data_IF_967609332542
#
_entry.id   IF_967609332542
#
_cell.length_a   1.000
_cell.length_b   1.000
_cell.length_c   1.000
_cell.angle_alpha   90.00
_cell.angle_beta   90.00
_cell.angle_gamma   90.00
#
_symmetry.space_group_name_H-M   'P 1'
#
loop_
_entity.id
_entity.type
_entity.pdbx_description
1 polymer ?
#
# COMPACT_ATOMS: atom_id res chain seq x y z
N UNK A 1 -32.71 -15.53 17.18
CA UNK A 1 -32.08 -14.54 16.39
C UNK A 1 -31.20 -15.34 15.22
N UNK A 2 -31.45 -14.72 14.07
CA UNK A 2 -30.33 -15.23 13.10
C UNK A 2 -29.37 -13.23 12.73
N UNK A 3 -28.42 -13.79 13.16
CA UNK A 3 -27.64 -12.31 12.74
C UNK A 3 -26.85 -13.12 10.85
N UNK A 4 -27.52 -11.94 10.29
CA UNK A 4 -26.60 -12.17 8.62
C UNK A 4 -25.49 -11.29 8.55
N UNK A 5 -24.52 -12.42 8.65
CA UNK A 5 -22.87 -11.63 8.14
C UNK A 5 -23.00 -11.18 6.27
N UNK A 6 -23.31 -9.90 6.84
CA UNK A 6 -23.29 -9.49 5.12
C UNK A 6 -21.83 -9.51 4.61
N UNK A 7 -21.64 -10.70 3.61
CA UNK A 7 -20.42 -10.36 2.99
C UNK A 7 -20.12 -8.82 2.19
N UNK A 8 -19.71 -8.05 2.37
CA UNK A 8 -19.06 -6.67 1.66
C UNK A 8 -18.69 -7.63 0.33
N UNK A 9 -19.07 -7.42 -0.61
CA UNK A 9 -18.68 -8.02 -2.14
C UNK A 9 -17.36 -6.80 -2.88
N UNK A 10 -16.18 -6.76 -2.50
CA UNK A 10 -15.16 -5.89 -3.02
C UNK A 10 -15.19 -5.94 -4.37
N UNK A 11 -15.89 -4.57 -4.99
CA UNK A 11 -15.85 -4.55 -6.37
C UNK A 11 -14.51 -3.80 -6.59
N UNK A 12 -13.88 -4.55 -7.36
CA UNK A 12 -12.66 -4.25 -7.89
C UNK A 12 -12.23 -3.33 -8.77
N UNK A 13 -12.65 -1.93 -8.24
CA UNK A 13 -12.54 -0.67 -9.33
C UNK A 13 -10.93 -0.66 -10.19
N UNK A 14 -11.03 -1.04 -11.12
CA UNK A 14 -10.15 -0.40 -12.55
C UNK A 14 -9.66 0.53 -12.61
N UNK A 15 -8.27 1.16 -12.05
CA UNK A 15 -7.62 2.32 -12.08
C UNK A 15 -6.43 2.29 -12.43
N UNK A 16 -5.99 2.67 -13.86
CA UNK A 16 -5.14 2.85 -14.74
C UNK A 16 -3.76 3.47 -13.30
N UNK A 17 -2.95 3.55 -12.85
CA UNK A 17 -1.54 3.59 -12.26
C UNK A 17 -0.43 3.75 -13.02
N UNK A 18 0.08 4.84 -13.14
CA UNK A 18 1.78 4.81 -13.30
C UNK A 18 2.74 3.84 -12.67
N UNK A 19 3.61 3.59 -13.36
CA UNK A 19 4.45 2.77 -12.84
C UNK A 19 4.91 2.94 -11.79
N UNK A 20 5.36 4.10 -11.26
CA UNK A 20 5.57 5.00 -9.51
C UNK A 20 4.80 4.50 -8.65
N UNK A 21 3.42 4.59 -8.78
CA UNK A 21 2.18 4.25 -8.36
C UNK A 21 1.92 2.62 -7.70
N UNK A 22 2.39 2.31 -9.18
CA UNK A 22 2.62 0.71 -8.88
C UNK A 22 2.94 -0.31 -8.11
N UNK A 23 4.30 0.28 -8.46
CA UNK A 23 5.93 0.11 -7.54
C UNK A 23 5.45 -0.02 -5.90
N UNK A 24 4.88 1.37 -5.31
CA UNK A 24 4.43 2.22 -4.64
C UNK A 24 3.70 0.84 -3.88
N UNK A 25 2.78 0.72 -4.55
CA UNK A 25 1.50 -0.76 -3.91
C UNK A 25 1.96 -1.52 -3.64
N UNK A 26 3.16 -2.22 -4.61
CA UNK A 26 3.33 -4.03 -4.37
C UNK A 26 4.38 -3.87 -3.62
N UNK A 27 5.15 -2.64 -3.25
CA UNK A 27 5.90 -2.82 -2.02
C UNK A 27 5.28 -2.42 -0.79
N UNK A 28 4.18 -1.63 -0.53
CA UNK A 28 3.36 -1.94 0.72
C UNK A 28 2.42 -2.97 1.03
N UNK A 29 2.28 -4.22 -0.21
CA UNK A 29 1.76 -5.35 0.10
C UNK A 29 2.91 -6.47 0.58
N UNK A 30 3.99 -6.03 -0.40
CA UNK A 30 5.01 -7.23 0.41
C UNK A 30 5.48 -6.55 1.99
N UNK A 31 5.65 -5.20 2.38
CA UNK A 31 5.92 -4.78 3.51
C UNK A 31 4.32 -5.68 4.53
N UNK A 32 3.78 -5.32 4.19
CA UNK A 32 2.32 -6.19 5.21
C UNK A 32 2.59 -7.67 5.06
N UNK A 33 3.00 -8.43 3.93
CA UNK A 33 2.76 -9.62 4.07
C UNK A 33 4.68 -10.26 4.30
N UNK A 34 5.20 -9.61 4.98
CA UNK A 34 6.40 -9.51 5.52
C UNK A 34 6.15 -9.91 6.96
N UNK A 35 6.02 -10.94 7.34
CA UNK A 35 6.11 -11.42 8.76
C UNK A 35 7.07 -11.55 9.63
N UNK A 36 7.14 -10.81 11.04
CA UNK A 36 5.96 -10.85 11.85
C UNK A 36 5.57 -8.95 12.09
N UNK A 37 6.93 -7.92 11.47
CA UNK A 37 6.68 -6.94 11.52
C UNK A 37 6.96 -5.97 10.19
N UNK A 38 7.00 -6.36 9.46
CA UNK A 38 7.55 -5.85 7.98
C UNK A 38 8.93 -5.82 7.95
N UNK A 39 9.71 -5.88 6.92
CA UNK A 39 10.81 -5.55 6.95
C UNK A 39 11.65 -4.19 6.81
N UNK A 40 12.11 -3.36 8.14
CA UNK A 40 12.60 -2.68 8.30
C UNK A 40 12.97 -1.45 7.44
N UNK A 41 13.81 -2.15 6.23
CA UNK A 41 14.78 -1.60 5.16
C UNK A 41 13.42 -1.16 4.08
N UNK A 42 12.23 -2.32 4.09
CA UNK A 42 11.12 -1.88 3.15
C UNK A 42 10.19 -0.53 3.86
N UNK A 43 10.62 -0.07 4.87
CA UNK A 43 10.10 1.04 5.62
C UNK A 43 10.46 1.91 5.16
N UNK A 44 11.31 2.14 4.75
CA UNK A 44 12.78 3.06 4.39
C UNK A 44 12.54 3.65 3.16
N UNK A 45 12.49 2.31 2.12
CA UNK A 45 12.25 2.56 0.59
C UNK A 45 10.60 3.03 0.27
N UNK A 46 10.06 2.64 1.39
CA UNK A 46 8.54 3.26 1.15
C UNK A 46 8.43 4.96 1.61
N UNK A 47 9.27 5.44 2.00
CA UNK A 47 9.13 6.67 1.98
C UNK A 47 9.87 7.46 1.12
N UNK A 48 11.16 6.87 0.85
CA UNK A 48 11.70 7.90 -0.79
C UNK A 48 10.64 7.44 -1.60
N UNK A 49 9.99 5.98 -2.00
CA UNK A 49 8.63 5.96 -3.04
C UNK A 49 7.71 7.37 -3.07
N UNK A 50 7.51 7.47 -1.46
CA UNK A 50 6.18 8.09 -1.17
C UNK A 50 6.77 9.61 -1.20
N UNK A 51 7.98 10.11 -0.97
CA UNK A 51 8.90 11.31 -1.38
C UNK A 51 8.49 11.72 -2.83
N UNK A 52 9.30 10.59 -3.72
CA UNK A 52 9.24 11.12 -4.91
C UNK A 52 7.97 10.71 -5.71
N UNK A 53 6.98 10.36 -5.24
CA UNK A 53 5.27 10.00 -5.66
C UNK A 53 4.40 11.51 -5.45
N UNK A 54 5.28 12.02 -4.30
CA UNK A 54 4.36 13.15 -3.79
C UNK A 54 5.28 14.47 -4.83
N UNK A 55 5.99 14.48 -4.89
CA UNK A 55 7.22 15.56 -5.47
C UNK A 55 7.02 16.53 -3.95
N UNK A 56 6.94 16.25 -3.03
CA UNK A 56 7.19 17.43 -2.19
C UNK A 56 7.87 16.67 -0.84
N UNK A 57 8.86 17.62 -0.68
CA UNK A 57 9.34 17.10 0.45
C UNK A 57 8.79 16.61 1.91
N UNK A 58 8.89 15.48 2.83
CA UNK A 58 8.62 15.60 4.03
C UNK A 58 9.59 16.36 4.99
N UNK A 59 8.49 17.60 5.89
CA UNK A 59 9.22 18.37 6.49
C UNK A 59 10.03 17.58 7.52
N UNK A 60 11.55 17.98 7.73
CA UNK A 60 12.40 17.48 8.45
C UNK A 60 12.35 17.27 9.81
#
# INVERSE_FOLDING_TARGET
MQCSIKQHKKMKRIVELTESEFDFIETVRNYKRSHPRGEPKLRWALRGMLEDLLEEPLEK
#
